data_IF_476666665853
#
_entry.id   IF_476666665853
#
_cell.length_a   1.000
_cell.length_b   1.000
_cell.length_c   1.000
_cell.angle_alpha   90.00
_cell.angle_beta   90.00
_cell.angle_gamma   90.00
#
_symmetry.space_group_name_H-M   'P 1'
#
loop_
_entity.id
_entity.type
_entity.pdbx_description
1 polymer ?
#
# COMPACT_ATOMS: atom_id res chain seq x y z
N UNK A 1 53.31 47.49 35.30
CA UNK A 1 53.26 48.29 34.03
C UNK A 1 52.46 47.26 33.17
N UNK A 2 51.06 47.05 33.08
CA UNK A 2 50.21 47.69 32.21
C UNK A 2 51.26 48.01 30.74
N UNK A 3 50.77 46.82 30.04
CA UNK A 3 48.91 47.60 29.16
C UNK A 3 49.38 46.71 27.79
N UNK A 4 48.52 46.72 27.20
CA UNK A 4 47.79 45.99 26.00
C UNK A 4 48.99 46.13 24.83
N UNK A 5 48.17 45.50 23.68
CA UNK A 5 47.09 44.74 22.51
C UNK A 5 47.44 44.39 21.64
N UNK A 6 47.16 42.98 21.17
CA UNK A 6 46.94 42.64 19.85
C UNK A 6 46.35 41.23 20.34
N UNK A 7 45.26 40.81 20.64
CA UNK A 7 43.75 40.31 20.31
C UNK A 7 44.07 39.56 18.59
N UNK A 8 43.89 38.28 18.61
CA UNK A 8 42.74 38.17 18.06
C UNK A 8 42.74 36.23 18.07
N UNK A 9 41.68 35.23 18.10
CA UNK A 9 41.55 34.19 17.99
C UNK A 9 41.92 32.81 18.43
N UNK A 10 41.74 32.53 20.07
CA UNK A 10 41.36 30.88 19.67
C UNK A 10 40.17 30.81 20.62
N UNK A 11 39.45 31.56 19.89
CA UNK A 11 37.95 31.22 20.40
C UNK A 11 37.61 30.05 19.10
N UNK A 12 36.64 29.05 19.74
CA UNK A 12 36.01 27.95 18.66
C UNK A 12 36.74 26.47 18.30
N UNK A 13 37.40 25.67 18.90
CA UNK A 13 37.84 24.68 18.16
C UNK A 13 36.38 22.93 18.87
N UNK A 14 35.63 23.51 19.22
CA UNK A 14 34.33 23.00 19.36
C UNK A 14 33.56 23.00 18.07
N UNK A 15 34.01 22.37 16.90
CA UNK A 15 33.54 21.76 15.69
C UNK A 15 32.46 20.55 16.57
N UNK A 16 31.32 21.47 16.56
CA UNK A 16 30.07 20.87 16.13
C UNK A 16 30.08 19.16 16.29
N UNK A 17 29.39 18.54 16.84
CA UNK A 17 28.71 17.37 16.62
C UNK A 17 28.17 17.18 15.12
N UNK A 18 28.62 16.49 14.44
CA UNK A 18 27.08 16.13 13.26
C UNK A 18 26.17 16.25 14.34
N UNK A 19 25.16 17.17 13.92
CA UNK A 19 23.73 17.00 14.17
C UNK A 19 23.19 15.36 13.87
N UNK A 20 22.82 14.88 15.11
CA UNK A 20 22.00 14.08 14.30
C UNK A 20 20.26 14.62 13.84
N UNK A 21 20.35 15.35 12.54
CA UNK A 21 19.57 15.81 11.86
C UNK A 21 18.75 13.98 12.28
N UNK A 22 17.58 14.15 13.25
CA UNK A 22 16.60 13.75 13.39
C UNK A 22 16.03 13.23 11.47
N UNK A 23 16.03 12.05 11.69
CA UNK A 23 15.74 12.26 9.59
C UNK A 23 14.22 12.75 9.30
N UNK A 24 14.89 14.01 8.45
CA UNK A 24 13.03 14.78 8.18
C UNK A 24 12.18 13.80 7.43
N UNK A 25 10.97 13.75 8.63
CA UNK A 25 10.02 12.85 8.66
C UNK A 25 9.32 12.53 7.37
N UNK A 26 9.74 12.67 6.01
CA UNK A 26 9.16 12.91 5.19
C UNK A 26 8.75 12.00 4.46
N UNK A 27 8.94 10.52 4.83
CA UNK A 27 8.40 9.22 4.98
C UNK A 27 7.29 8.89 5.17
N UNK A 28 7.24 9.58 6.54
CA UNK A 28 6.49 9.05 7.78
C UNK A 28 4.96 9.58 7.32
N UNK A 29 5.35 11.07 6.82
CA UNK A 29 4.24 12.15 6.40
C UNK A 29 3.49 11.66 5.09
N UNK A 30 4.50 11.61 4.18
CA UNK A 30 3.77 10.53 3.21
C UNK A 30 3.43 9.26 3.37
N UNK A 31 3.47 8.77 4.08
CA UNK A 31 2.54 7.64 4.07
C UNK A 31 1.55 7.71 5.47
N UNK A 32 1.76 8.54 5.96
CA UNK A 32 0.38 8.86 7.08
C UNK A 32 -0.73 9.63 6.65
N UNK A 33 -0.16 10.46 5.50
CA UNK A 33 -1.01 11.44 5.05
C UNK A 33 -2.10 10.56 3.54
N UNK A 34 -1.07 9.34 2.99
CA UNK A 34 -1.76 8.17 2.26
C UNK A 34 -2.70 7.37 2.39
N UNK A 35 -2.41 6.74 4.14
CA UNK A 35 -3.39 6.08 4.63
C UNK A 35 -4.74 6.66 5.27
N UNK A 36 -3.95 7.80 5.66
CA UNK A 36 -5.88 8.40 6.16
C UNK A 36 -6.25 8.92 5.24
N UNK A 37 -5.57 9.07 4.04
CA UNK A 37 -6.35 9.58 2.71
C UNK A 37 -7.14 8.34 2.23
N UNK A 38 -6.87 6.97 2.03
CA UNK A 38 -6.90 6.10 1.40
C UNK A 38 -8.57 5.43 2.53
N UNK A 39 -8.03 5.60 3.85
CA UNK A 39 -9.21 5.31 4.62
C UNK A 39 -10.21 5.77 4.12
N UNK A 40 -10.11 7.19 4.37
CA UNK A 40 -11.61 8.26 3.93
C UNK A 40 -12.13 8.01 3.02
N UNK A 41 -11.04 7.16 1.76
CA UNK A 41 -12.03 7.34 0.57
C UNK A 41 -12.50 5.41 -0.07
N UNK A 42 -11.81 5.01 1.03
CA UNK A 42 -12.97 3.30 1.19
C UNK A 42 -13.32 3.28 2.12
N UNK A 43 -14.06 4.38 2.84
CA UNK A 43 -15.02 4.38 3.55
C UNK A 43 -14.87 3.86 5.17
N UNK A 44 -14.37 4.08 5.68
CA UNK A 44 -14.70 3.70 7.79
C UNK A 44 -14.06 2.85 7.93
N UNK A 45 -12.57 2.82 8.64
CA UNK A 45 -11.86 1.81 9.59
C UNK A 45 -10.67 2.38 10.37
N UNK A 46 -10.87 2.44 11.80
CA UNK A 46 -10.43 2.81 12.83
C UNK A 46 -9.15 2.23 13.16
N UNK A 47 -9.30 1.11 12.45
CA UNK A 47 -8.08 0.03 13.12
C UNK A 47 -7.19 -0.79 11.96
N UNK A 48 -6.45 -1.17 11.82
CA UNK A 48 -5.59 -1.83 10.71
C UNK A 48 -6.32 -2.79 10.45
N UNK A 49 -6.95 -2.10 9.36
CA UNK A 49 -7.92 -3.61 9.08
C UNK A 49 -8.23 -4.19 7.77
N UNK A 50 -8.16 -5.70 7.83
CA UNK A 50 -8.08 -6.89 6.75
C UNK A 50 -8.01 -5.81 5.28
N UNK A 51 -8.26 -4.82 4.74
CA UNK A 51 -8.57 -4.13 4.11
C UNK A 51 -7.32 -3.37 3.76
N UNK A 52 -6.18 -3.22 4.58
CA UNK A 52 -4.96 -2.19 4.23
C UNK A 52 -4.37 -3.12 4.25
N UNK A 53 -4.42 -5.02 4.35
CA UNK A 53 -3.36 -5.51 3.88
C UNK A 53 -3.89 -6.53 2.27
N UNK A 54 -5.21 -6.29 1.96
CA UNK A 54 -6.04 -6.76 0.92
C UNK A 54 -6.96 -5.41 0.40
N UNK A 55 -5.73 -4.95 -0.35
CA UNK A 55 -6.67 -3.72 -1.04
C UNK A 55 -7.71 -4.10 -2.12
N UNK A 56 -7.78 -5.54 -2.59
CA UNK A 56 -8.99 -5.39 -3.42
C UNK A 56 -10.27 -5.63 -2.97
N UNK A 57 -10.20 -6.67 -1.57
CA UNK A 57 -11.23 -6.93 -0.80
C UNK A 57 -11.77 -5.45 0.05
N UNK A 58 -10.81 -4.56 0.22
CA UNK A 58 -11.70 -3.40 0.70
C UNK A 58 -12.28 -2.59 -0.94
N UNK A 59 -11.73 -2.60 -2.34
CA UNK A 59 -12.49 -2.04 -3.28
C UNK A 59 -13.58 -2.82 -3.61
N UNK A 60 -13.72 -3.86 -3.26
CA UNK A 60 -15.14 -4.82 -3.62
C UNK A 60 -15.90 -4.63 -2.81
N UNK A 61 -16.16 -4.98 -1.44
CA UNK A 61 -16.51 -5.23 0.03
C UNK A 61 -17.86 -3.49 -0.39
N UNK A 62 -17.22 -2.66 -0.35
CA UNK A 62 -17.80 -1.11 -0.45
C UNK A 62 -18.34 -0.57 -1.38
N UNK A 63 -17.64 -1.03 -2.97
CA UNK A 63 -18.35 -1.02 -4.30
C UNK A 63 -19.28 -0.73 -4.60
N UNK A 64 -20.51 -1.16 -3.91
CA UNK A 64 -21.96 -0.94 -4.47
C UNK A 64 -22.46 0.60 -5.08
N UNK A 65 -22.45 0.44 -6.72
CA UNK A 65 -22.75 1.47 -7.22
C UNK A 65 -21.93 2.71 -6.71
N UNK A 66 -20.87 2.83 -6.76
CA UNK A 66 -19.64 3.53 -6.41
C UNK A 66 -18.65 3.25 -7.26
N UNK A 67 -18.31 2.44 -7.65
CA UNK A 67 -16.96 1.47 -7.78
C UNK A 67 -15.97 2.88 -8.73
N UNK A 68 -16.54 3.31 -9.55
CA UNK A 68 -15.66 4.50 -10.23
C UNK A 68 -15.16 5.18 -9.78
N UNK A 69 -16.37 5.57 -9.17
CA UNK A 69 -15.75 6.93 -7.83
C UNK A 69 -14.83 6.76 -6.95
N UNK A 70 -14.78 5.15 -6.37
CA UNK A 70 -13.55 4.90 -5.74
C UNK A 70 -12.84 4.96 -6.33
N UNK A 71 -12.34 4.22 -7.71
CA UNK A 71 -11.18 4.08 -8.39
C UNK A 71 -10.36 5.26 -8.48
N UNK A 72 -11.43 6.09 -8.72
CA UNK A 72 -11.11 7.59 -9.30
C UNK A 72 -10.23 8.21 -8.10
N UNK A 73 -11.19 8.24 -6.95
CA UNK A 73 -10.19 8.63 -6.01
C UNK A 73 -8.92 7.91 -5.55
N UNK A 74 -9.00 6.65 -4.97
CA UNK A 74 -8.02 6.12 -5.06
C UNK A 74 -6.57 5.82 -5.79
N UNK A 75 -6.98 6.20 -6.65
CA UNK A 75 -6.21 6.28 -7.54
C UNK A 75 -5.31 7.90 -7.96
N UNK A 76 -5.90 8.82 -7.69
CA UNK A 76 -5.36 10.39 -7.22
C UNK A 76 -5.07 10.31 -6.15
N UNK A 77 -4.98 9.64 -5.25
CA UNK A 77 -4.28 9.05 -3.92
C UNK A 77 -3.23 8.54 -3.94
N UNK A 78 -3.04 7.80 -4.82
CA UNK A 78 -2.03 6.41 -5.31
C UNK A 78 -1.04 7.90 -5.97
N UNK A 79 -1.44 8.37 -6.57
CA UNK A 79 -0.68 9.76 -7.68
C UNK A 79 0.22 10.67 -6.52
N UNK A 80 -0.70 11.31 -5.43
CA UNK A 80 -0.48 12.34 -4.86
C UNK A 80 0.56 11.04 -3.68
N UNK A 81 0.73 10.40 -3.91
CA UNK A 81 1.34 9.66 -2.66
C UNK A 81 2.95 9.63 -3.35
N UNK A 82 3.38 8.72 -4.31
CA UNK A 82 3.83 8.75 -5.28
C UNK A 82 4.45 9.99 -5.48
N UNK A 83 4.07 10.74 -6.04
CA UNK A 83 4.42 12.33 -6.16
C UNK A 83 5.19 12.34 -4.57
N UNK A 84 4.57 12.48 -4.02
CA UNK A 84 5.56 13.02 -2.45
C UNK A 84 6.75 12.10 -1.96
N UNK A 85 6.43 10.77 -2.26
CA UNK A 85 7.70 10.28 -2.22
C UNK A 85 9.04 10.70 -2.80
N UNK A 86 8.62 11.31 -4.27
CA UNK A 86 9.28 11.32 -5.15
C UNK A 86 10.40 12.81 -4.70
N UNK A 87 9.82 13.54 -3.53
CA UNK A 87 10.32 14.49 -3.09
C UNK A 87 11.46 14.36 -1.87
N UNK A 88 10.66 12.91 -1.67
CA UNK A 88 11.88 12.06 0.01
C UNK A 88 13.27 11.94 -0.46
N UNK A 89 14.19 11.59 0.26
CA UNK A 89 15.43 11.58 -0.29
C UNK A 89 15.67 10.33 -0.67
N UNK A 90 16.55 9.84 -1.92
CA UNK A 90 16.60 8.90 -2.20
C UNK A 90 17.30 7.52 -1.51
N UNK A 91 16.82 7.21 -0.59
CA UNK A 91 17.46 6.16 -0.14
C UNK A 91 16.39 4.62 -0.14
N UNK A 92 16.88 3.84 0.60
CA UNK A 92 16.40 2.10 0.20
C UNK A 92 15.07 1.99 0.44
N UNK A 93 14.51 2.62 1.59
CA UNK A 93 13.02 2.74 1.92
C UNK A 93 12.14 3.44 1.28
N UNK A 94 12.21 4.09 0.15
CA UNK A 94 11.95 4.81 -0.57
C UNK A 94 10.81 3.72 -2.16
N UNK A 95 12.03 3.39 -2.47
CA UNK A 95 11.71 2.18 -3.28
C UNK A 95 11.13 0.80 -2.26
N UNK A 96 10.78 0.58 -1.26
CA UNK A 96 10.41 -0.16 -0.59
C UNK A 96 8.86 0.19 -0.51
N UNK A 97 8.53 1.47 -0.09
CA UNK A 97 7.20 1.82 -0.42
C UNK A 97 6.68 1.80 -1.76
N UNK A 98 7.46 2.47 -2.56
CA UNK A 98 7.03 2.86 -3.77
C UNK A 98 6.67 1.13 -4.35
N UNK A 99 7.03 0.04 -4.04
CA UNK A 99 7.55 -1.58 -4.65
C UNK A 99 5.71 -1.90 -3.71
N UNK A 100 5.39 -1.30 -2.93
CA UNK A 100 4.38 -1.43 -2.02
C UNK A 100 3.32 -0.88 -2.48
N UNK A 101 3.06 -0.05 -3.13
CA UNK A 101 1.76 0.56 -4.24
C UNK A 101 1.83 -0.14 -5.52
N UNK A 102 2.55 -1.34 -5.77
CA UNK A 102 2.28 -1.90 -7.40
C UNK A 102 1.00 -2.37 -7.72
N UNK A 103 0.36 -2.71 -6.70
CA UNK A 103 -1.39 -3.09 -6.64
C UNK A 103 -2.04 -2.36 -7.34
N UNK A 104 -1.85 -0.80 -6.80
CA UNK A 104 -2.35 0.15 -7.21
C UNK A 104 -2.03 0.86 -7.97
N UNK A 105 -0.77 0.59 -8.40
CA UNK A 105 0.01 1.10 -9.77
C UNK A 105 -0.69 0.59 -11.31
N UNK A 106 -0.76 -0.82 -10.96
CA UNK A 106 -1.40 -1.87 -11.87
C UNK A 106 -3.09 -1.42 -12.41
N UNK A 107 -3.50 -1.18 -11.04
CA UNK A 107 -5.28 -1.04 -11.20
C UNK A 107 -4.82 0.55 -11.83
N UNK A 108 -4.67 1.13 -11.38
CA UNK A 108 -4.67 2.63 -11.45
C UNK A 108 -4.54 3.43 -12.87
N UNK A 109 -3.59 2.45 -13.54
CA UNK A 109 -2.95 2.03 -15.23
C UNK A 109 -4.38 1.87 -16.02
N UNK A 110 -4.66 0.77 -15.51
CA UNK A 110 -5.64 -0.28 -16.40
C UNK A 110 -7.41 0.45 -16.31
N UNK A 111 -7.62 1.46 -14.69
CA UNK A 111 -8.80 1.86 -15.04
C UNK A 111 -8.43 3.02 -15.69
N UNK A 112 -7.50 3.47 -15.94
CA UNK A 112 -7.14 4.89 -16.91
C UNK A 112 -6.69 4.58 -18.22
N UNK A 113 -6.71 3.54 -18.81
CA UNK A 113 -5.83 3.13 -20.19
C UNK A 113 -6.62 1.76 -20.62
N UNK A 114 -7.27 1.29 -19.82
CA UNK A 114 -8.07 0.05 -20.53
C UNK A 114 -9.45 0.40 -20.63
N UNK A 115 -9.66 -0.02 -21.78
CA UNK A 115 -11.53 -0.07 -21.91
C UNK A 115 -12.00 -1.15 -21.44
N UNK A 116 -11.61 -2.32 -21.70
CA UNK A 116 -12.02 -4.04 -21.39
C UNK A 116 -12.42 -3.59 -20.11
N UNK A 117 -11.43 -3.13 -19.27
CA UNK A 117 -11.32 -2.96 -17.54
C UNK A 117 -12.55 -2.14 -17.19
N UNK A 118 -12.79 -0.57 -17.66
CA UNK A 118 -13.16 0.12 -17.61
C UNK A 118 -15.21 0.02 -18.19
N UNK A 119 -15.29 -0.94 -18.97
CA UNK A 119 -16.91 -0.95 -19.42
C UNK A 119 -17.30 -2.77 -18.62
N UNK A 120 -16.14 -3.68 -18.69
CA UNK A 120 -16.79 -4.69 -18.44
C UNK A 120 -16.04 -5.12 -16.82
N UNK A 121 -15.03 -4.87 -16.22
CA UNK A 121 -14.55 -5.29 -14.85
C UNK A 121 -15.20 -4.28 -14.10
N UNK A 122 -15.28 -2.90 -13.57
CA UNK A 122 -15.59 -2.15 -12.92
C UNK A 122 -16.86 -1.91 -12.76
N UNK A 123 -18.20 -1.96 -13.62
CA UNK A 123 -19.45 -2.52 -13.34
C UNK A 123 -19.61 -3.33 -13.14
N UNK A 124 -19.34 -4.62 -13.16
CA UNK A 124 -19.67 -5.56 -12.46
C UNK A 124 -19.50 -5.72 -11.16
N UNK A 125 -17.90 -5.62 -10.21
CA UNK A 125 -17.42 -5.07 -9.40
C UNK A 125 -18.14 -4.11 -8.73
N UNK A 126 -19.15 -2.65 -9.34
CA UNK A 126 -19.92 -2.43 -8.72
C UNK A 126 -21.37 -3.04 -8.24
N UNK A 127 -21.27 -4.05 -9.14
CA UNK A 127 -22.51 -4.97 -8.74
C UNK A 127 -22.66 -6.00 -7.58
N UNK A 128 -21.79 -7.15 -8.13
CA UNK A 128 -21.22 -8.06 -7.44
C UNK A 128 -20.66 -8.09 -6.42
N UNK A 129 -19.88 -6.73 -6.55
CA UNK A 129 -18.05 -6.99 -5.42
C UNK A 129 -18.46 -7.05 -4.09
N UNK A 130 -19.25 -6.74 -3.19
CA UNK A 130 -20.01 -7.54 -1.92
C UNK A 130 -19.71 -8.90 -1.84
N UNK A 131 -20.87 -9.63 -3.08
CA UNK A 131 -20.90 -10.92 -2.86
C UNK A 131 -19.20 -11.76 -2.84
N UNK A 132 -18.53 -11.46 -4.07
CA UNK A 132 -16.95 -11.75 -4.02
C UNK A 132 -16.27 -11.67 -3.02
N UNK A 133 -16.24 -10.59 -2.31
CA UNK A 133 -15.43 -9.67 -1.13
C UNK A 133 -15.90 -11.08 -0.22
N UNK A 134 -17.49 -11.01 0.45
CA UNK A 134 -17.93 -11.83 1.05
C UNK A 134 -18.05 -13.25 1.35
N UNK A 135 -17.61 -14.13 -0.31
CA UNK A 135 -17.22 -15.43 0.13
C UNK A 135 -15.59 -15.32 0.11
N UNK A 136 -14.46 -14.74 0.22
CA UNK A 136 -13.07 -14.42 0.43
C UNK A 136 -12.66 -13.66 1.68
N UNK A 137 -13.80 -13.20 2.57
CA UNK A 137 -13.64 -12.93 3.72
C UNK A 137 -13.19 -13.54 5.15
N UNK A 138 -13.48 -15.20 4.94
CA UNK A 138 -12.42 -15.83 6.01
C UNK A 138 -10.82 -16.03 5.55
N UNK A 139 -10.12 -15.82 4.26
CA UNK A 139 -9.20 -15.97 3.71
C UNK A 139 -8.63 -14.08 3.95
N UNK A 140 -9.23 -13.25 3.92
CA UNK A 140 -8.70 -12.25 4.28
C UNK A 140 -8.59 -12.19 5.53
N UNK A 141 -9.16 -12.75 6.50
CA UNK A 141 -8.84 -12.87 7.84
C UNK A 141 -7.98 -13.51 8.22
N UNK A 142 -7.65 -14.76 7.54
CA UNK A 142 -6.66 -15.12 8.18
C UNK A 142 -4.96 -14.93 7.41
N UNK A 143 -5.41 -14.03 6.20
CA UNK A 143 -4.19 -13.71 5.81
C UNK A 143 -3.81 -12.25 6.92
N UNK A 144 -4.52 -11.99 7.23
CA UNK A 144 -4.23 -10.69 7.77
C UNK A 144 -3.69 -10.88 9.43
N UNK A 145 -4.12 -12.13 10.00
CA UNK A 145 -3.46 -12.71 10.94
C UNK A 145 -2.30 -13.41 11.13
N UNK A 146 -1.48 -13.84 9.72
CA UNK A 146 -0.35 -14.12 9.38
C UNK A 146 0.01 -12.73 8.97
N UNK A 147 0.41 -12.42 8.53
CA UNK A 147 1.10 -10.70 8.46
C UNK A 147 1.11 -10.49 9.68
N UNK A 148 0.42 -10.15 10.99
CA UNK A 148 0.29 -9.92 11.70
C UNK A 148 1.26 -10.50 13.21
N UNK A 149 1.78 -11.90 12.65
CA UNK A 149 1.99 -12.73 13.03
C UNK A 149 3.89 -12.40 12.81
N UNK A 150 3.90 -12.33 11.48
CA UNK A 150 5.09 -11.87 10.61
C UNK A 150 6.11 -10.70 11.15
N UNK A 151 4.95 -9.75 11.13
CA UNK A 151 5.46 -8.49 12.24
C UNK A 151 5.84 -8.70 13.85
N UNK A 152 5.20 -9.59 14.41
CA UNK A 152 5.36 -9.43 15.67
C UNK A 152 6.68 -10.86 15.99
N UNK A 153 6.41 -11.21 14.93
CA UNK A 153 7.88 -12.62 15.46
C UNK A 153 9.28 -12.46 15.07
N UNK A 154 9.60 -11.09 14.77
CA UNK A 154 10.90 -10.33 15.07
C UNK A 154 11.63 -11.14 13.58
N UNK A 155 13.45 -11.19 13.98
CA UNK A 155 14.06 -11.55 12.87
C UNK A 155 14.32 -13.07 12.86
N UNK A 156 13.72 -14.09 14.29
CA UNK A 156 14.54 -15.40 14.14
C UNK A 156 12.96 -16.10 14.02
N UNK A 157 12.02 -15.77 13.61
CA UNK A 157 11.37 -16.51 13.40
C UNK A 157 10.58 -15.99 12.21
N UNK A 158 10.93 -15.39 11.17
CA UNK A 158 10.97 -15.05 9.43
C UNK A 158 10.29 -15.76 8.93
N UNK A 159 11.40 -16.83 8.99
CA UNK A 159 11.16 -17.92 8.30
C UNK A 159 9.98 -18.84 7.55
N UNK A 160 9.68 -19.52 9.26
CA UNK A 160 8.51 -19.98 9.63
C UNK A 160 7.00 -19.26 9.24
N UNK A 161 7.43 -17.48 9.85
CA UNK A 161 6.19 -16.55 9.94
C UNK A 161 5.70 -16.53 7.98
N UNK A 162 6.72 -16.48 7.21
CA UNK A 162 7.05 -16.19 5.79
C UNK A 162 6.08 -17.66 4.90
N UNK A 163 6.25 -18.72 5.73
CA UNK A 163 5.32 -20.31 4.76
C UNK A 163 4.24 -20.12 5.21
N UNK A 164 3.95 -19.43 6.36
CA UNK A 164 2.48 -19.71 6.26
C UNK A 164 1.82 -18.29 5.99
N UNK A 165 2.30 -17.17 5.93
CA UNK A 165 2.01 -15.94 5.13
C UNK A 165 2.10 -16.27 3.21
N UNK A 166 2.89 -16.59 2.73
CA UNK A 166 2.75 -17.24 1.34
C UNK A 166 1.86 -18.28 1.12
N UNK A 167 1.35 -19.24 2.07
CA UNK A 167 0.57 -19.90 1.88
C UNK A 167 -1.13 -19.22 1.98
N UNK A 168 -1.13 -18.57 2.69
CA UNK A 168 -2.40 -17.78 2.74
C UNK A 168 -2.43 -16.61 1.84
N UNK A 169 -1.47 -16.16 1.62
CA UNK A 169 -1.49 -15.23 0.48
C UNK A 169 -2.05 -16.06 -0.82
N UNK A 170 -1.70 -17.15 -1.51
CA UNK A 170 -1.96 -17.70 -2.15
C UNK A 170 -3.38 -18.06 -2.18
N UNK A 171 -3.71 -18.74 -1.33
CA UNK A 171 -5.45 -19.32 -0.77
C UNK A 171 -6.32 -18.29 -0.74
N UNK A 172 -6.04 -16.95 -0.51
CA UNK A 172 -6.48 -15.40 -0.69
C UNK A 172 -6.94 -14.93 -2.52
N UNK A 173 -5.57 -15.09 -2.62
CA UNK A 173 -5.86 -14.53 -4.47
C UNK A 173 -6.24 -15.47 -4.94
N UNK A 174 -5.99 -17.15 -4.85
CA UNK A 174 -7.04 -17.94 -5.92
C UNK A 174 -8.50 -18.14 -5.80
N UNK A 175 -9.14 -17.35 -4.39
CA UNK A 175 -10.43 -17.85 -4.25
C UNK A 175 -10.49 -15.86 -5.44
N UNK A 176 -10.14 -15.10 -4.87
CA UNK A 176 -10.45 -13.95 -5.18
C UNK A 176 -10.84 -14.26 -6.84
N UNK A 177 -9.59 -14.55 -8.13
CA UNK A 177 -9.72 -15.13 -9.24
C UNK A 177 -10.92 -15.75 -9.22
N UNK A 178 -11.24 -16.83 -8.32
CA UNK A 178 -12.05 -18.06 -8.94
C UNK A 178 -13.30 -17.16 -8.28
N UNK A 179 -13.72 -16.28 -7.71
CA UNK A 179 -14.81 -16.17 -7.61
C UNK A 179 -14.93 -14.65 -8.62
N UNK A 180 -14.34 -13.88 -8.98
CA UNK A 180 -14.19 -13.20 -10.31
C UNK A 180 -14.44 -13.84 -11.75
N UNK A 181 -14.03 -15.03 -11.83
CA UNK A 181 -14.41 -15.70 -12.85
C UNK A 181 -15.66 -16.12 -12.72
N UNK A 182 -16.67 -16.20 -12.11
CA UNK A 182 -17.94 -17.14 -11.53
C UNK A 182 -18.61 -15.93 -11.98
N UNK A 183 -18.60 -14.70 -10.73
CA UNK A 183 -19.38 -13.45 -10.91
C UNK A 183 -18.85 -12.18 -12.52
N UNK A 184 -17.90 -11.98 -12.46
CA UNK A 184 -17.37 -11.74 -13.82
C UNK A 184 -16.76 -11.62 -14.92
N UNK A 185 -16.94 -13.38 -14.92
CA UNK A 185 -16.29 -13.87 -16.03
C UNK A 185 -14.77 -13.64 -16.12
N UNK A 186 -14.57 -14.67 -17.04
CA UNK A 186 -12.71 -14.62 -17.83
C UNK A 186 -12.10 -13.35 -18.23
N UNK A 187 -12.67 -12.42 -18.04
CA UNK A 187 -11.91 -10.94 -18.26
C UNK A 187 -11.14 -10.45 -16.85
N UNK A 188 -12.49 -10.96 -16.26
CA UNK A 188 -11.90 -10.14 -14.75
C UNK A 188 -10.94 -11.15 -13.48
N UNK A 189 -11.17 -12.54 -14.58
CA UNK A 189 -9.95 -13.46 -14.02
C UNK A 189 -8.70 -13.49 -14.43
N UNK A 190 -8.66 -13.59 -15.89
CA UNK A 190 -7.32 -12.64 -16.61
C UNK A 190 -6.80 -11.69 -15.96
N UNK A 191 -7.26 -10.62 -15.55
CA UNK A 191 -7.00 -9.20 -14.89
C UNK A 191 -6.22 -9.63 -14.00
N UNK A 192 -7.28 -9.94 -12.54
CA UNK A 192 -6.48 -10.83 -11.31
C UNK A 192 -5.12 -11.57 -11.77
N UNK A 193 -5.30 -12.57 -12.51
CA UNK A 193 -3.94 -13.51 -12.30
C UNK A 193 -3.04 -12.79 -12.83
N UNK A 194 -2.85 -11.38 -14.09
CA UNK A 194 -2.06 -10.74 -14.06
C UNK A 194 -1.42 -9.78 -13.45
N UNK A 195 -2.49 -9.34 -12.65
CA UNK A 195 -1.90 -8.18 -10.97
C UNK A 195 -1.23 -9.02 -10.54
N UNK A 196 -1.57 -10.31 -9.52
CA UNK A 196 -1.11 -11.68 -8.82
C UNK A 196 0.42 -11.66 -9.75
N UNK A 197 0.32 -11.93 -10.76
CA UNK A 197 1.98 -12.29 -10.99
C UNK A 197 2.75 -11.00 -11.23
N UNK A 198 2.03 -9.84 -11.55
CA UNK A 198 3.19 -8.40 -11.57
C UNK A 198 3.68 -7.96 -10.28
N UNK A 199 2.39 -8.36 -9.44
CA UNK A 199 2.93 -7.82 -8.00
C UNK A 199 4.02 -9.04 -7.21
N UNK A 200 4.08 -9.95 -8.02
CA UNK A 200 4.95 -10.85 -6.87
C UNK A 200 6.69 -11.27 -7.86
N UNK A 201 6.74 -10.82 -8.48
CA UNK A 201 8.34 -10.28 -9.30
C UNK A 201 8.85 -8.80 -9.14
#
# INVERSE_FOLDING_TARGET
MQHLLSLAVILSTISLFPSDELPEPCFLKCKDNYMNGMQFDMGDFHEWSVDMVTPMNSLLKFGQGKMALRLTRACRRNDEYHSCLQRCPNVPAKEILIKGQNVWMILCHDFRNDTDFRVNIVPCWSEYGHEISGRCDSLASFLQAEVLQLLQSGPTGIQESLDGLCKSVYGYDKCFVDENYDYCGSAAARFLVKLNHQTSQ
#
